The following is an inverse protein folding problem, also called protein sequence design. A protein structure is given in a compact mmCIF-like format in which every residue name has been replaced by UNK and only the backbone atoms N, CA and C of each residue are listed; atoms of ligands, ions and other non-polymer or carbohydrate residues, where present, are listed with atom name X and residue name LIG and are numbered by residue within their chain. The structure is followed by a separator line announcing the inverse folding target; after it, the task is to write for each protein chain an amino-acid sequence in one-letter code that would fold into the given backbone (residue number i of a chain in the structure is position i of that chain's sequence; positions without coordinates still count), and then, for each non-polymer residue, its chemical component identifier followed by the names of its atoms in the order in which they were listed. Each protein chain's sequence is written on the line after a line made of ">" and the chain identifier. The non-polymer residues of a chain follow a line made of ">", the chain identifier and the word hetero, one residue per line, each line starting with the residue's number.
data_IF_256811899861
#
_entry.id   IF_256811899861
#
_cell.length_a   1.000
_cell.length_b   1.000
_cell.length_c   1.000
_cell.angle_alpha   90.00
_cell.angle_beta   90.00
_cell.angle_gamma   90.00
#
_symmetry.space_group_name_H-M   'P 1'
#
loop_
_entity.id
_entity.type
_entity.pdbx_description
1 polymer ?
#
# COMPACT_ATOMS: atom_id res chain seq x y z
N UNK A 1 -11.30 5.09 20.89
CA UNK A 1 -10.64 3.73 20.48
C UNK A 1 -8.92 3.52 20.73
N UNK A 2 -8.52 2.83 21.01
CA UNK A 2 -7.02 2.50 21.36
C UNK A 2 -6.26 2.10 20.61
N UNK A 3 -5.16 2.23 20.16
CA UNK A 3 -4.66 1.76 19.00
C UNK A 3 -4.01 0.61 19.62
N UNK A 4 -3.73 -0.60 18.98
CA UNK A 4 -3.63 -1.62 19.33
C UNK A 4 -1.97 -1.51 20.23
N UNK A 5 -1.06 -1.16 18.71
CA UNK A 5 0.15 -0.69 19.39
C UNK A 5 0.87 0.04 20.60
N UNK A 6 -0.64 0.93 21.10
CA UNK A 6 -0.59 1.96 22.20
C UNK A 6 -0.40 0.80 23.15
N UNK A 7 -1.33 -0.36 23.62
CA UNK A 7 -1.28 -1.41 24.55
C UNK A 7 -0.31 -2.47 24.61
N UNK A 8 0.54 -2.26 23.25
CA UNK A 8 1.51 -3.31 22.57
C UNK A 8 2.65 -2.62 22.19
N UNK A 9 3.34 -2.32 22.71
CA UNK A 9 4.92 -1.06 21.83
C UNK A 9 5.46 -1.49 20.81
N UNK A 10 5.57 -3.18 21.39
CA UNK A 10 6.80 -4.05 20.29
C UNK A 10 5.74 -4.26 19.34
N UNK A 11 4.63 -4.32 18.51
CA UNK A 11 3.80 -4.86 17.79
C UNK A 11 3.75 -4.11 16.52
N UNK A 12 4.49 -4.12 15.25
CA UNK A 12 3.95 -3.81 14.21
C UNK A 12 2.87 -4.19 13.57
N UNK A 13 1.95 -3.40 13.37
CA UNK A 13 0.58 -4.20 12.33
C UNK A 13 0.58 -3.12 11.22
N UNK A 14 0.47 -4.44 10.08
CA UNK A 14 -0.05 -3.60 8.92
C UNK A 14 -1.32 -3.97 8.66
N UNK A 15 -2.30 -3.07 8.10
CA UNK A 15 -3.59 -3.32 7.97
C UNK A 15 -4.14 -2.99 6.53
N UNK A 16 -4.57 -3.71 5.57
CA UNK A 16 -4.49 -3.24 3.91
C UNK A 16 -5.88 -2.83 4.00
N UNK A 17 -6.60 -1.68 3.35
CA UNK A 17 -7.42 -0.70 3.40
C UNK A 17 -8.02 -0.88 1.99
N UNK A 18 -7.73 -1.80 0.95
CA UNK A 18 -8.49 -2.09 -0.52
C UNK A 18 -7.85 -1.07 -1.26
N UNK A 19 -8.19 -0.04 -2.19
CA UNK A 19 -8.76 0.58 -3.11
C UNK A 19 -7.36 1.78 -2.16
N UNK A 20 -7.80 2.31 -0.89
CA UNK A 20 -7.09 3.52 -0.07
C UNK A 20 -5.83 3.16 0.46
N UNK A 21 -5.16 1.56 -0.38
CA UNK A 21 -3.73 1.42 0.53
C UNK A 21 -3.88 0.71 1.58
N UNK A 22 -2.92 0.88 2.56
CA UNK A 22 -2.28 0.56 3.43
C UNK A 22 -2.15 1.47 4.98
N UNK A 23 -2.50 1.13 6.37
CA UNK A 23 -1.90 1.44 7.65
C UNK A 23 -0.80 0.72 8.15
N UNK A 24 0.32 1.34 8.34
CA UNK A 24 1.45 1.06 9.07
C UNK A 24 1.48 1.30 10.46
N UNK A 25 1.62 0.82 11.33
CA UNK A 25 1.60 1.04 12.56
C UNK A 25 2.72 0.45 13.94
N UNK A 26 3.82 1.36 14.46
CA UNK A 26 4.64 0.78 15.24
C UNK A 26 5.09 2.05 16.03
N UNK A 27 5.20 1.89 17.15
CA UNK A 27 6.47 2.80 18.42
C UNK A 27 5.33 3.50 18.56
N UNK A 28 3.77 3.43 18.43
CA UNK A 28 2.72 4.20 19.17
C UNK A 28 2.41 5.63 17.70
N UNK A 29 3.05 5.80 16.65
CA UNK A 29 2.88 6.41 15.46
C UNK A 29 1.80 5.20 14.13
N UNK A 30 1.26 6.05 13.72
CA UNK A 30 0.42 5.03 12.58
C UNK A 30 0.64 5.91 11.03
N UNK A 31 1.10 5.47 10.16
CA UNK A 31 1.40 5.48 8.78
C UNK A 31 0.57 4.95 7.96
N UNK A 32 -0.24 6.33 7.24
CA UNK A 32 -0.81 5.86 6.11
C UNK A 32 -0.29 6.03 4.95
N UNK A 33 -0.08 4.68 3.73
CA UNK A 33 0.24 4.57 2.58
C UNK A 33 -0.87 4.38 1.60
N UNK A 34 -0.70 5.40 0.84
CA UNK A 34 -1.91 5.84 -0.28
C UNK A 34 -1.74 4.64 -1.13
N UNK A 35 -3.63 4.06 -1.42
CA UNK A 35 -3.74 3.39 -2.65
C UNK A 35 -2.72 4.08 -4.02
N UNK A 36 -2.96 3.02 -4.84
CA UNK A 36 -2.59 3.15 -6.21
C UNK A 36 -3.76 3.05 -7.13
N UNK A 37 -3.66 4.55 -8.11
CA UNK A 37 -4.84 4.63 -8.73
C UNK A 37 -4.33 4.11 -9.86
N UNK A 38 -4.94 2.80 -10.58
CA UNK A 38 -4.67 1.97 -11.57
C UNK A 38 -4.84 2.90 -12.92
N UNK A 39 -5.53 3.33 -12.67
CA UNK A 39 -6.16 4.20 -14.25
C UNK A 39 -5.12 4.81 -14.58
N UNK A 40 -4.23 5.91 -13.21
CA UNK A 40 -2.98 6.96 -14.13
C UNK A 40 -2.10 6.07 -14.84
N UNK A 41 -2.08 4.38 -14.65
CA UNK A 41 -1.25 3.53 -15.07
C UNK A 41 -1.29 2.74 -16.65
N UNK A 42 -2.67 3.17 -17.24
CA UNK A 42 -3.56 3.32 -17.77
C UNK A 42 -4.15 1.38 -18.06
N UNK A 43 -4.07 1.17 -17.08
CA UNK A 43 -5.03 -0.08 -16.51
C UNK A 43 -6.59 0.23 -16.00
N UNK A 44 -7.13 -0.85 -15.72
CA UNK A 44 -8.46 -0.91 -15.03
C UNK A 44 -8.55 -2.18 -14.43
N UNK A 45 -9.44 -2.03 -13.17
CA UNK A 45 -9.72 -2.89 -12.37
C UNK A 45 -10.53 -4.00 -13.03
N UNK A 46 -10.21 -5.59 -13.12
CA UNK A 46 -10.92 -6.32 -13.88
C UNK A 46 -11.22 -7.86 -12.40
N UNK A 47 -10.29 -7.53 -11.46
CA UNK A 47 -10.65 -8.44 -10.34
C UNK A 47 -9.66 -8.32 -9.13
N UNK A 48 -10.57 -8.18 -8.10
CA UNK A 48 -10.01 -7.69 -6.93
C UNK A 48 -9.24 -9.29 -6.16
N UNK A 49 -9.40 -10.25 -6.62
CA UNK A 49 -9.34 -11.65 -5.72
C UNK A 49 -7.81 -12.11 -6.11
N UNK A 50 -7.46 -12.49 -4.86
CA UNK A 50 -5.87 -12.46 -4.55
C UNK A 50 -5.34 -11.24 -4.46
N UNK A 51 -5.76 -10.06 -4.35
CA UNK A 51 -4.55 -8.68 -4.26
C UNK A 51 -4.27 -8.73 -2.64
N UNK A 52 -4.62 -9.04 -1.73
CA UNK A 52 -4.17 -9.30 -0.43
C UNK A 52 -2.67 -10.37 -0.55
N UNK A 53 -3.51 -11.53 -1.48
CA UNK A 53 -1.80 -12.55 -1.39
C UNK A 53 -0.64 -11.57 -2.44
N UNK A 54 -0.77 -11.15 -3.19
CA UNK A 54 0.01 -10.08 -3.97
C UNK A 54 0.50 -9.36 -3.60
N UNK A 55 -0.46 -8.58 -2.46
CA UNK A 55 0.59 -7.54 -1.37
C UNK A 55 1.47 -8.21 0.06
N UNK A 56 0.69 -9.43 0.25
CA UNK A 56 1.52 -9.96 1.86
C UNK A 56 2.93 -10.18 0.45
N UNK A 57 3.10 -11.05 -0.25
CA UNK A 57 4.25 -11.75 -1.00
C UNK A 57 5.28 -10.69 -1.57
N UNK A 58 4.73 -9.59 -1.96
CA UNK A 58 5.77 -8.70 -2.20
C UNK A 58 6.26 -7.46 -0.94
N UNK A 59 5.24 -7.37 -0.17
CA UNK A 59 5.86 -7.08 1.50
C UNK A 59 6.67 -7.91 2.03
N UNK A 60 6.32 -9.24 2.12
CA UNK A 60 7.47 -10.01 2.90
C UNK A 60 8.79 -10.08 1.82
N UNK A 61 8.68 -10.30 0.97
CA UNK A 61 9.66 -10.18 -0.28
C UNK A 61 10.88 -9.17 -0.53
N UNK A 62 10.35 -7.83 -0.05
CA UNK A 62 11.08 -6.82 0.23
C UNK A 62 11.23 -6.50 1.64
N UNK A 63 10.77 -7.12 2.83
CA UNK A 63 11.52 -7.12 3.70
C UNK A 63 12.28 -7.92 4.24
N UNK A 64 12.70 -8.89 3.04
CA UNK A 64 13.73 -9.80 2.83
C UNK A 64 15.15 -9.51 2.71
N UNK A 65 14.71 -8.54 1.61
CA UNK A 65 15.44 -7.88 1.09
C UNK A 65 16.17 -6.43 1.71
N UNK A 66 15.98 -6.12 3.16
CA UNK A 66 15.63 -5.24 4.16
C UNK A 66 15.49 -4.19 3.80
N UNK A 67 14.62 -3.54 2.60
CA UNK A 67 13.90 -2.53 2.38
C UNK A 67 13.02 -1.85 4.05
N UNK A 68 13.08 -0.55 3.66
CA UNK A 68 12.54 -0.07 4.74
C UNK A 68 10.87 -0.70 4.79
N UNK A 69 10.45 -0.67 5.67
CA UNK A 69 8.85 -1.24 6.22
C UNK A 69 7.71 -0.76 5.03
N UNK A 70 7.98 0.99 5.16
CA UNK A 70 7.17 1.95 4.56
C UNK A 70 7.39 1.39 2.55
N UNK A 71 8.73 1.89 2.41
CA UNK A 71 8.90 1.39 0.94
C UNK A 71 8.88 -0.05 0.63
N UNK A 72 8.63 -0.99 1.51
CA UNK A 72 8.08 -2.54 1.21
C UNK A 72 6.77 -2.08 0.78
N UNK A 73 5.63 -1.52 1.87
CA UNK A 73 4.45 -1.43 2.15
C UNK A 73 4.03 -0.71 0.38
N UNK A 74 4.37 0.45 0.45
CA UNK A 74 4.19 1.22 -1.00
C UNK A 74 4.62 0.27 -2.56
N UNK A 75 5.76 -0.83 -2.38
CA UNK A 75 5.40 -2.12 -4.02
C UNK A 75 4.52 -2.88 -3.38
N UNK A 76 3.97 -3.04 -2.21
CA UNK A 76 3.10 -4.08 -1.78
C UNK A 76 1.59 -3.61 -2.29
N UNK A 77 1.16 -1.87 -2.19
CA UNK A 77 0.51 -1.46 -2.34
C UNK A 77 0.21 -2.00 -4.16
N UNK A 78 1.14 -1.76 -4.84
CA UNK A 78 1.21 -1.73 -6.31
C UNK A 78 1.09 -2.87 -6.63
N UNK A 79 1.42 -4.19 -5.88
CA UNK A 79 1.54 -5.36 -6.52
C UNK A 79 0.36 -5.66 -6.29
N UNK A 80 -0.30 -5.81 -5.23
CA UNK A 80 -1.93 -5.27 -5.07
C UNK A 80 -3.14 -4.84 -6.26
N UNK A 81 -2.23 -3.52 -6.41
CA UNK A 81 -3.49 -2.72 -7.51
C UNK A 81 -2.99 -3.34 -9.06
N UNK A 82 -1.81 -4.05 -9.18
CA UNK A 82 -1.30 -4.27 -10.02
C UNK A 82 -2.27 -6.12 -10.61
N UNK A 83 -2.26 -6.72 -9.55
CA UNK A 83 -3.35 -7.99 -9.80
C UNK A 83 -4.61 -7.45 -9.59
N UNK A 84 -5.16 -6.23 -9.36
CA UNK A 84 -6.47 -5.85 -9.70
C UNK A 84 -6.60 -5.72 -10.80
N UNK A 85 -5.43 -5.46 -11.59
CA UNK A 85 -5.77 -5.10 -13.51
C UNK A 85 -5.91 -6.47 -13.83
N UNK A 86 -5.64 -7.49 -13.71
CA UNK A 86 -5.57 -9.04 -14.04
C UNK A 86 -6.76 -9.95 -14.21
N UNK A 87 -7.52 -10.77 -14.51
CA UNK A 87 -8.99 -12.18 -14.89
C UNK A 87 -8.32 -12.91 -13.99
N UNK A 88 -6.95 -13.16 -13.70
CA UNK A 88 -6.65 -14.29 -12.92
C UNK A 88 -6.59 -14.31 -11.22
N UNK A 89 -7.36 -15.30 -10.57
CA UNK A 89 -7.07 -15.41 -8.77
C UNK A 89 -5.81 -15.54 -8.57
N UNK A 90 -4.95 -16.17 -9.10
CA UNK A 90 -4.11 -16.42 -8.29
C UNK A 90 -2.37 -15.84 -8.79
N UNK A 91 -1.39 -14.96 -8.73
CA UNK A 91 -0.58 -14.47 -9.35
C UNK A 91 0.02 -13.43 -8.61
N UNK A 92 1.30 -12.77 -8.75
CA UNK A 92 2.06 -11.44 -8.29
C UNK A 92 2.61 -10.93 -9.52
N UNK A 93 3.10 -9.86 -9.70
CA UNK A 93 3.51 -9.07 -10.88
C UNK A 93 5.15 -9.89 -10.68
N UNK A 94 6.07 -9.87 -11.51
CA UNK A 94 7.54 -10.19 -11.20
C UNK A 94 8.18 -8.71 -11.12
N UNK A 95 9.49 -9.38 -10.37
CA UNK A 95 10.14 -8.46 -9.67
C UNK A 95 10.42 -7.15 -10.80
N UNK A 96 10.74 -7.36 -12.04
CA UNK A 96 10.99 -6.43 -13.06
C UNK A 96 9.83 -5.68 -13.42
N UNK A 97 8.46 -6.51 -13.80
CA UNK A 97 7.23 -5.75 -14.19
C UNK A 97 7.40 -4.29 -12.57
N UNK A 98 7.15 -4.90 -11.82
CA UNK A 98 6.89 -4.11 -10.27
C UNK A 98 7.26 -3.20 -10.35
N UNK A 99 8.77 -3.10 -10.66
CA UNK A 99 9.69 -2.03 -10.70
C UNK A 99 9.86 -1.10 -11.75
N UNK A 100 9.07 -1.73 -12.97
CA UNK A 100 8.71 -0.84 -14.43
C UNK A 100 7.85 0.56 -13.94
N UNK A 101 6.71 -0.39 -13.33
CA UNK A 101 5.54 -0.01 -13.25
C UNK A 101 5.34 0.96 -11.70
N UNK A 102 6.27 0.81 -11.28
CA UNK A 102 6.76 1.56 -9.75
C UNK A 102 7.14 2.97 -10.07
N UNK A 103 7.97 2.65 -11.26
CA UNK A 103 9.33 3.84 -11.56
C UNK A 103 8.20 5.06 -12.29
N UNK A 104 7.44 4.08 -12.81
CA UNK A 104 6.00 5.13 -13.98
C UNK A 104 5.06 5.68 -12.87
N UNK A 105 5.10 4.88 -11.89
CA UNK A 105 3.82 6.11 -10.73
C UNK A 105 4.96 6.58 -10.40
N UNK A 106 5.88 7.08 -9.58
CA UNK A 106 6.72 7.83 -9.14
C UNK A 106 6.77 9.52 -10.31
N UNK A 107 7.31 8.71 -11.69
CA UNK A 107 6.90 10.02 -12.87
C UNK A 107 5.28 10.31 -13.17
N UNK A 108 4.33 10.15 -12.46
CA UNK A 108 3.46 10.48 -12.84
C UNK A 108 2.63 11.40 -11.17
N UNK A 109 2.73 10.59 -10.16
CA UNK A 109 2.94 11.30 -8.89
C UNK A 109 3.61 12.53 -8.57
N UNK A 110 5.29 13.00 -9.40
CA UNK A 110 5.37 14.53 -9.43
C UNK A 110 5.20 15.27 -10.40
N UNK A 111 4.14 14.44 -11.27
CA UNK A 111 3.38 15.54 -12.24
C UNK A 111 1.89 15.94 -11.69
N UNK A 112 1.90 15.48 -11.02
CA UNK A 112 0.27 15.73 -10.46
C UNK A 112 0.55 17.07 -9.30
N UNK A 113 0.06 17.96 -9.61
CA UNK A 113 0.36 19.27 -8.78
C UNK A 113 -0.30 18.75 -6.92
N UNK A 114 0.75 19.08 -6.17
CA UNK A 114 -0.20 18.57 -4.47
C UNK A 114 -1.08 19.14 -4.08
N UNK A 115 -2.17 18.58 -4.09
CA UNK A 115 -2.86 19.19 -3.10
C UNK A 115 -2.51 19.19 -1.53
N UNK A 116 -2.46 20.29 -0.78
CA UNK A 116 -1.79 21.12 0.08
C UNK A 116 -2.67 19.81 1.82
N UNK A 117 -1.60 19.20 1.97
CA UNK A 117 -1.83 17.70 2.58
C UNK A 117 -2.02 18.75 4.08
N UNK A 118 -3.31 18.58 4.65
CA UNK A 118 -3.41 19.11 5.69
C UNK A 118 -2.70 17.60 6.99
N UNK A 119 -2.24 18.05 7.64
CA UNK A 119 -1.89 17.07 8.95
C UNK A 119 -3.04 16.94 9.75
N UNK A 120 -3.63 16.32 9.30
CA UNK A 120 -5.44 16.42 10.39
C UNK A 120 -5.12 15.49 10.69
N UNK A 121 -5.62 15.04 12.77
CA UNK A 121 -5.50 14.63 13.60
C UNK A 121 -6.58 13.48 13.07
N UNK A 122 -7.30 12.19 12.52
CA UNK A 122 -8.48 11.79 13.04
C UNK A 122 -9.33 12.37 13.90
N UNK A 123 -10.81 12.83 13.25
CA UNK A 123 -11.98 12.73 13.81
C UNK A 123 -11.88 12.07 14.95
N UNK A 124 -11.64 11.87 16.43
CA UNK A 124 -12.65 10.77 17.39
C UNK A 124 -14.15 11.32 17.26
N UNK A 125 -14.78 10.74 16.70
CA UNK A 125 -16.09 10.31 16.43
C UNK A 125 -17.13 9.64 17.57
N UNK A 126 -17.18 10.92 18.32
CA UNK A 126 -17.51 10.78 20.03
C UNK A 126 -19.05 10.07 19.50
N UNK A 127 -19.26 9.25 20.54
CA UNK A 127 -20.91 8.84 20.29
C UNK A 127 -22.24 9.64 20.46
#
# INVERSE_FOLDING_TARGET
>A
MRIVTTTHPYLTLVATLGERGCAVTGEGVMTLVEGVDVTSLGKKVVNTTGCGDAFLGVFASYLLLDFPILEAAKRANLAGALKATRYETRGSPSKAELEKEFETLEKVTQRRPVPRVSTGVWPVRRR
#
